data_IF_164933803771
#
_entry.id   IF_164933803771
#
_cell.length_a   1.000
_cell.length_b   1.000
_cell.length_c   1.000
_cell.angle_alpha   90.00
_cell.angle_beta   90.00
_cell.angle_gamma   90.00
#
_symmetry.space_group_name_H-M   'P 1'
#
loop_
_entity.id
_entity.type
_entity.pdbx_description
1 polymer ?
#
# COMPACT_ATOMS: atom_id res chain seq x y z
N UNK A 1 -6.97 17.41 23.96
CA UNK A 1 -7.29 15.54 24.28
C UNK A 1 -8.90 15.93 23.62
N UNK A 2 -9.28 15.26 22.93
CA UNK A 2 -10.87 15.17 22.94
C UNK A 2 -11.43 14.14 23.22
N UNK A 3 -12.53 13.86 23.97
CA UNK A 3 -12.85 12.61 24.65
C UNK A 3 -14.10 12.18 23.91
N UNK A 4 -14.32 11.44 23.11
CA UNK A 4 -15.67 10.87 22.66
C UNK A 4 -16.01 9.88 23.68
N UNK A 5 -17.73 10.10 24.07
CA UNK A 5 -18.34 9.16 24.71
C UNK A 5 -19.67 9.37 23.85
N UNK A 6 -19.49 7.81 23.60
CA UNK A 6 -20.91 6.95 22.48
C UNK A 6 -22.18 7.31 23.09
N UNK A 7 -23.26 7.84 22.82
CA UNK A 7 -24.64 7.70 23.60
C UNK A 7 -25.16 6.71 23.59
N UNK A 8 -24.69 5.56 22.70
CA UNK A 8 -25.98 4.32 22.93
C UNK A 8 -24.35 3.26 22.11
N UNK A 9 -25.10 2.24 22.63
CA UNK A 9 -23.89 0.60 21.95
C UNK A 9 -23.83 0.87 20.68
N UNK A 10 -23.02 0.55 19.84
CA UNK A 10 -23.09 0.60 18.25
C UNK A 10 -21.73 0.37 17.70
N UNK A 11 -21.88 0.50 15.89
CA UNK A 11 -20.78 0.68 15.39
C UNK A 11 -20.09 2.12 15.01
N UNK A 12 -19.36 2.81 15.33
CA UNK A 12 -18.93 4.05 14.74
C UNK A 12 -18.04 4.06 13.66
N UNK A 13 -17.96 4.92 12.85
CA UNK A 13 -16.94 5.32 11.85
C UNK A 13 -15.78 6.24 12.68
N UNK A 14 -14.53 6.29 12.70
CA UNK A 14 -14.28 7.31 13.37
C UNK A 14 -13.28 8.38 11.79
N UNK A 15 -14.29 9.63 12.16
CA UNK A 15 -14.05 10.41 10.79
C UNK A 15 -13.11 11.68 11.51
N UNK A 16 -11.58 11.63 10.71
CA UNK A 16 -11.19 13.04 11.47
C UNK A 16 -10.37 13.58 9.87
N UNK A 17 -10.18 14.93 9.56
CA UNK A 17 -9.56 15.74 9.03
C UNK A 17 -7.83 15.92 9.33
N UNK A 18 -6.92 15.15 8.96
CA UNK A 18 -5.41 15.61 9.08
C UNK A 18 -4.99 16.61 8.72
N UNK A 19 -5.03 17.69 9.30
CA UNK A 19 -3.96 18.78 8.18
C UNK A 19 -2.58 18.40 7.83
N UNK A 20 -2.40 18.17 6.72
CA UNK A 20 -1.13 17.65 6.06
C UNK A 20 -0.75 18.88 5.62
N UNK A 21 0.45 19.13 6.05
CA UNK A 21 1.09 20.70 5.56
C UNK A 21 1.66 20.73 3.60
N UNK A 22 1.52 19.62 3.26
CA UNK A 22 1.93 19.03 2.27
C UNK A 22 1.37 18.13 1.17
N UNK A 23 1.38 18.80 0.11
CA UNK A 23 0.75 17.40 -1.33
C UNK A 23 1.04 15.97 -0.91
N UNK A 24 1.12 15.26 -0.27
CA UNK A 24 0.55 14.22 0.48
C UNK A 24 -0.39 13.42 0.70
N UNK A 25 -0.54 12.54 -0.36
CA UNK A 25 -2.17 12.08 -0.11
C UNK A 25 -2.24 11.18 1.32
N UNK A 26 -2.36 11.50 2.44
CA UNK A 26 -2.84 10.43 3.41
C UNK A 26 -4.31 9.91 3.56
N UNK A 27 -4.02 8.70 3.02
CA UNK A 27 -5.28 7.65 2.99
C UNK A 27 -5.63 7.46 4.64
N UNK A 28 -6.30 7.91 5.24
CA UNK A 28 -7.11 7.08 6.59
C UNK A 28 -7.77 5.87 6.14
N UNK A 29 -7.29 5.12 6.84
CA UNK A 29 -7.85 4.11 6.90
C UNK A 29 -9.15 3.47 8.14
N UNK A 30 -10.70 3.85 7.34
CA UNK A 30 -11.40 3.65 8.58
C UNK A 30 -11.45 2.69 9.45
N UNK A 31 -11.12 2.94 10.77
CA UNK A 31 -11.21 1.50 11.25
C UNK A 31 -12.33 1.40 12.37
N UNK A 32 -13.40 0.35 12.37
CA UNK A 32 -14.46 -0.27 13.12
C UNK A 32 -14.13 -0.73 14.36
N UNK A 33 -14.75 0.55 15.42
CA UNK A 33 -14.51 0.46 16.43
C UNK A 33 -16.22 -0.30 17.14
N UNK A 34 -16.00 -1.12 17.55
CA UNK A 34 -16.88 -1.56 18.69
C UNK A 34 -17.53 -0.65 20.26
N UNK A 35 -18.41 -0.37 20.45
CA UNK A 35 -18.03 0.66 21.42
C UNK A 35 -19.44 0.31 22.17
N UNK A 36 -19.56 -0.04 23.51
CA UNK A 36 -20.70 0.17 24.65
C UNK A 36 -21.06 1.33 24.85
N UNK A 37 -22.62 1.59 25.49
CA UNK A 37 -22.67 2.74 25.91
C UNK A 37 -22.00 3.04 27.63
N UNK A 38 -21.92 4.31 27.10
CA UNK A 38 -20.70 4.88 28.54
C UNK A 38 -19.27 4.86 28.39
N UNK A 39 -18.86 3.84 27.93
CA UNK A 39 -17.58 3.44 27.28
C UNK A 39 -16.86 4.43 26.76
N UNK A 40 -15.71 4.65 26.98
CA UNK A 40 -14.63 5.57 26.30
C UNK A 40 -13.12 4.76 25.82
N UNK A 41 -13.06 5.72 24.37
CA UNK A 41 -12.08 4.66 23.46
C UNK A 41 -10.58 6.41 23.39
N UNK A 42 -9.91 5.39 24.15
CA UNK A 42 -8.45 6.64 23.58
C UNK A 42 -7.71 5.96 23.00
N UNK A 43 -8.39 6.69 21.29
CA UNK A 43 -7.07 6.74 20.64
C UNK A 43 -6.41 7.95 20.96
N UNK A 44 -4.86 6.95 21.33
CA UNK A 44 -4.04 8.27 21.90
C UNK A 44 -3.15 9.19 20.94
N UNK A 45 -2.24 8.48 20.44
CA UNK A 45 -1.54 9.26 19.45
C UNK A 45 -2.05 9.06 18.05
N UNK A 46 -2.49 10.04 17.15
CA UNK A 46 -2.55 9.66 15.62
C UNK A 46 -1.89 10.29 14.90
N UNK A 47 -1.05 9.40 14.06
CA UNK A 47 -0.13 10.12 13.43
C UNK A 47 0.26 9.53 12.30
N UNK A 48 -0.07 10.67 10.87
CA UNK A 48 -0.24 10.03 9.60
C UNK A 48 1.64 9.65 9.17
N UNK A 49 1.43 8.22 8.79
CA UNK A 49 2.34 7.35 8.00
C UNK A 49 2.70 8.36 6.75
N UNK A 50 4.01 8.89 6.90
CA UNK A 50 4.60 9.16 5.12
C UNK A 50 5.02 7.69 4.78
N UNK A 51 4.27 7.46 3.22
CA UNK A 51 4.56 6.08 3.25
C UNK A 51 5.06 6.24 1.13
N UNK A 52 5.31 5.86 0.98
CA UNK A 52 5.97 5.83 -0.84
C UNK A 52 5.18 4.91 -1.72
N UNK A 53 5.01 5.48 -2.58
CA UNK A 53 3.89 4.97 -3.90
C UNK A 53 4.89 3.72 -4.66
N UNK A 54 4.49 2.70 -5.03
CA UNK A 54 5.66 2.18 -5.79
C UNK A 54 4.76 1.40 -7.40
N UNK A 55 4.85 1.79 -8.25
CA UNK A 55 4.68 1.75 -9.69
C UNK A 55 5.96 0.74 -10.53
N UNK A 56 5.67 0.00 -11.50
CA UNK A 56 6.51 -1.49 -12.28
C UNK A 56 5.66 -1.06 -13.28
N UNK A 57 7.45 -1.33 -14.44
CA UNK A 57 6.75 -1.76 -15.74
C UNK A 57 7.19 -3.04 -15.88
N UNK A 58 6.57 -4.31 -16.30
CA UNK A 58 6.99 -5.83 -16.33
C UNK A 58 6.67 -6.05 -17.60
N UNK A 59 7.83 -6.80 -18.05
CA UNK A 59 8.11 -7.20 -19.81
C UNK A 59 8.55 -8.45 -20.10
N UNK A 60 8.35 -9.25 -20.85
CA UNK A 60 9.05 -10.45 -21.11
C UNK A 60 10.30 -10.52 -22.00
N UNK A 61 11.23 -11.32 -21.98
CA UNK A 61 12.84 -10.85 -22.74
C UNK A 61 12.53 -10.54 -23.68
N UNK A 62 11.53 -10.23 -24.49
CA UNK A 62 11.63 -9.47 -26.27
C UNK A 62 11.14 -8.17 -25.50
N UNK A 63 10.62 -7.38 -24.51
CA UNK A 63 10.04 -6.20 -24.36
C UNK A 63 8.94 -5.79 -24.20
N UNK A 64 8.07 -6.87 -24.64
CA UNK A 64 6.66 -6.90 -24.45
C UNK A 64 5.51 -6.89 -22.97
N UNK A 65 5.03 -5.90 -22.57
CA UNK A 65 4.31 -5.54 -21.48
C UNK A 65 3.31 -7.28 -21.16
N UNK A 66 3.84 -7.05 -19.78
CA UNK A 66 3.11 -8.64 -19.04
C UNK A 66 1.92 -8.24 -18.55
N UNK A 67 0.84 -8.37 -18.90
CA UNK A 67 -0.53 -8.26 -18.19
C UNK A 67 -0.78 -9.53 -16.85
N UNK A 68 -1.79 -9.37 -16.08
CA UNK A 68 -2.03 -10.43 -14.73
C UNK A 68 -0.92 -10.93 -14.17
N UNK A 69 -0.24 -9.71 -13.86
CA UNK A 69 1.53 -10.05 -12.89
C UNK A 69 1.04 -9.96 -11.60
N UNK A 70 1.35 -10.95 -10.27
CA UNK A 70 0.82 -10.43 -9.23
C UNK A 70 2.18 -9.91 -8.67
N UNK A 71 2.06 -8.87 -8.13
CA UNK A 71 3.24 -7.54 -7.62
C UNK A 71 2.91 -7.99 -6.10
N UNK A 72 4.01 -8.27 -5.45
CA UNK A 72 3.88 -8.47 -3.95
C UNK A 72 4.56 -7.90 -2.96
N UNK A 73 4.64 -7.11 -2.04
CA UNK A 73 5.71 -6.38 -1.08
C UNK A 73 6.18 -7.27 0.17
N UNK A 74 7.06 -8.21 0.09
CA UNK A 74 7.54 -9.19 1.42
C UNK A 74 7.47 -8.26 2.67
N UNK A 75 6.91 -8.77 3.27
CA UNK A 75 6.86 -7.41 4.62
C UNK A 75 5.95 -6.59 4.76
N UNK A 76 5.25 -6.73 3.96
CA UNK A 76 4.35 -5.51 3.48
C UNK A 76 2.83 -6.07 3.19
N UNK A 77 1.73 -4.97 3.40
CA UNK A 77 0.68 -5.42 2.57
C UNK A 77 -0.07 -5.09 1.27
N UNK A 78 1.06 -4.20 0.62
CA UNK A 78 1.29 -3.68 -0.67
C UNK A 78 1.50 -4.73 -1.42
N UNK A 79 0.56 -4.44 -2.77
CA UNK A 79 0.25 -5.51 -3.50
C UNK A 79 -0.64 -4.73 -4.28
N UNK A 80 -0.24 -5.76 -5.78
CA UNK A 80 -0.76 -4.98 -7.08
C UNK A 80 -0.99 -6.28 -8.66
N UNK A 81 -1.66 -6.20 -8.95
CA UNK A 81 -1.60 -6.38 -10.67
C UNK A 81 -1.33 -5.83 -11.89
N UNK A 82 -0.33 -6.44 -12.46
CA UNK A 82 -0.01 -5.61 -13.83
C UNK A 82 -1.39 -5.61 -14.73
N UNK A 83 -1.69 -4.41 -15.48
CA UNK A 83 -2.59 -4.42 -16.04
C UNK A 83 -2.27 -4.75 -18.11
N UNK A 84 -2.94 -4.77 -18.73
CA UNK A 84 -2.53 -4.53 -20.22
C UNK A 84 -1.27 -3.57 -20.42
N UNK A 85 -0.49 -3.90 -21.10
CA UNK A 85 1.01 -3.14 -21.43
C UNK A 85 2.25 -3.36 -20.35
N UNK A 86 1.85 -3.98 -19.37
CA UNK A 86 2.41 -4.44 -18.24
C UNK A 86 2.69 -3.46 -16.94
N UNK A 87 2.12 -2.45 -17.16
CA UNK A 87 1.93 -1.21 -15.81
C UNK A 87 1.35 -1.89 -14.58
N UNK A 88 2.13 -1.81 -14.09
CA UNK A 88 1.41 -2.48 -11.82
C UNK A 88 1.51 -0.94 -11.53
N UNK A 89 0.44 -0.88 -10.56
CA UNK A 89 0.59 0.14 -9.27
C UNK A 89 0.35 -0.72 -8.28
N UNK A 90 0.82 -0.51 -6.67
CA UNK A 90 0.45 -1.28 -5.67
C UNK A 90 -0.80 -0.11 -5.25
N UNK A 91 -1.72 -1.11 -4.65
CA UNK A 91 -3.01 -0.34 -3.74
C UNK A 91 -2.96 0.47 -2.77
N UNK A 92 -1.51 0.08 -1.98
CA UNK A 92 -0.99 0.42 -0.75
C UNK A 92 0.15 1.28 -0.64
N UNK A 93 0.42 2.23 -0.20
CA UNK A 93 1.93 3.07 0.31
C UNK A 93 2.70 2.14 1.22
N UNK A 94 3.77 2.16 1.10
CA UNK A 94 4.81 1.32 1.57
C UNK A 94 5.83 2.37 2.74
N UNK A 95 5.80 2.02 4.26
CA UNK A 95 6.84 2.90 5.17
C UNK A 95 7.69 3.04 4.30
N UNK A 96 8.76 3.91 4.49
CA UNK A 96 10.29 4.13 4.20
C UNK A 96 11.13 2.76 4.83
N UNK A 97 11.77 2.25 3.93
CA UNK A 97 12.52 0.92 4.69
C UNK A 97 12.84 0.21 3.15
N UNK A 98 13.64 -0.75 3.51
CA UNK A 98 14.26 -1.56 2.60
C UNK A 98 13.41 -3.34 2.89
N UNK A 99 12.99 -3.51 1.49
CA UNK A 99 12.00 -4.75 1.43
C UNK A 99 12.26 -5.66 0.34
N UNK A 100 11.41 -6.76 0.37
CA UNK A 100 11.40 -7.47 -1.15
C UNK A 100 10.24 -6.99 -1.79
N UNK A 101 10.54 -7.36 -3.22
CA UNK A 101 9.35 -7.45 -4.01
C UNK A 101 9.22 -8.78 -4.76
N UNK A 102 8.14 -9.54 -4.92
CA UNK A 102 8.03 -10.53 -5.52
C UNK A 102 7.18 -10.22 -6.79
N UNK A 103 7.70 -11.20 -8.03
CA UNK A 103 6.92 -10.57 -9.34
C UNK A 103 6.34 -12.09 -9.82
N UNK A 104 4.76 -12.56 -9.32
CA UNK A 104 4.60 -14.19 -10.31
C UNK A 104 3.74 -13.56 -10.68
N UNK A 105 3.99 -14.81 -12.21
CA UNK A 105 2.67 -15.17 -13.50
C UNK A 105 2.58 -16.52 -13.78
N UNK A 106 2.04 -16.98 -13.92
CA UNK A 106 2.01 -18.96 -14.07
C UNK A 106 2.65 -18.65 -15.79
N UNK A 107 3.38 -19.88 -15.87
CA UNK A 107 3.57 -20.12 -16.99
C UNK A 107 5.45 -19.11 -16.86
N UNK A 108 5.90 -18.37 -16.43
CA UNK A 108 7.23 -17.85 -15.66
C UNK A 108 7.95 -17.91 -14.47
N UNK A 109 8.91 -17.55 -14.63
CA UNK A 109 9.91 -17.89 -13.35
C UNK A 109 9.36 -16.79 -12.23
N UNK A 110 9.37 -17.25 -11.05
CA UNK A 110 9.23 -16.45 -10.00
C UNK A 110 10.05 -15.44 -10.06
N UNK A 111 10.41 -13.56 -9.76
CA UNK A 111 11.62 -12.71 -9.99
C UNK A 111 11.05 -11.96 -8.25
N UNK A 112 12.29 -12.18 -7.59
CA UNK A 112 12.16 -11.62 -6.66
C UNK A 112 13.27 -10.53 -5.98
N UNK A 113 13.09 -9.38 -6.04
CA UNK A 113 14.03 -8.05 -5.93
C UNK A 113 14.39 -7.17 -4.67
N UNK A 114 15.33 -6.69 -4.44
CA UNK A 114 15.14 -5.54 -3.35
C UNK A 114 14.67 -4.25 -3.83
N UNK A 115 13.97 -3.68 -2.91
CA UNK A 115 13.30 -2.69 -2.91
C UNK A 115 13.66 -1.36 -1.75
N UNK A 116 14.24 -1.07 -1.63
CA UNK A 116 14.30 0.73 -1.15
C UNK A 116 13.43 1.49 -1.59
N UNK A 117 12.99 1.79 -0.53
CA UNK A 117 11.92 3.18 -0.51
C UNK A 117 11.96 4.20 -0.22
N UNK A 118 11.92 5.45 -0.01
CA UNK A 118 11.71 6.81 0.78
C UNK A 118 10.31 7.42 1.22
N UNK A 119 10.40 7.86 2.52
CA UNK A 119 8.64 8.11 2.75
C UNK A 119 8.37 9.73 1.94
N UNK A 120 7.49 9.55 1.60
CA UNK A 120 6.64 10.20 0.74
C UNK A 120 7.32 10.53 -0.80
N UNK A 121 7.52 9.17 -1.17
CA UNK A 121 8.29 9.78 -2.97
C UNK A 121 7.58 8.23 -3.37
N UNK A 122 7.63 8.64 -4.90
CA UNK A 122 7.10 7.43 -5.87
C UNK A 122 8.20 6.81 -6.12
N UNK A 123 8.62 5.23 -6.33
CA UNK A 123 9.53 4.50 -7.08
C UNK A 123 8.70 3.81 -7.98
N UNK A 124 9.81 4.14 -9.12
CA UNK A 124 8.99 3.51 -10.23
C UNK A 124 10.37 2.63 -11.02
N UNK A 125 9.59 1.23 -10.91
CA UNK A 125 10.85 0.20 -11.53
C UNK A 125 10.39 -0.03 -13.15
N UNK A 126 11.62 0.76 -13.86
CA UNK A 126 11.11 0.49 -15.07
C UNK A 126 11.12 -0.04 -16.06
N UNK A 127 11.75 -1.01 -15.87
CA UNK A 127 12.16 -2.28 -17.00
C UNK A 127 11.81 -3.72 -15.43
N UNK A 128 11.25 -4.70 -15.09
CA UNK A 128 11.47 -5.70 -14.60
C UNK A 128 11.26 -7.12 -15.73
N UNK A 129 11.78 -7.53 -15.51
CA UNK A 129 12.11 -8.49 -17.09
C UNK A 129 11.48 -9.78 -16.33
N UNK A 130 10.67 -10.55 -16.63
CA UNK A 130 10.33 -11.76 -16.52
C UNK A 130 10.70 -12.72 -17.62
N UNK A 131 11.19 -13.82 -16.73
CA UNK A 131 11.69 -15.01 -17.96
C UNK A 131 10.71 -16.02 -17.14
N UNK A 132 10.18 -16.47 -19.03
CA UNK A 132 9.47 -17.92 -18.46
C UNK A 132 9.97 -19.27 -18.52
N UNK A 133 9.03 -19.98 -17.86
CA UNK A 133 9.31 -21.17 -17.48
C UNK A 133 10.14 -22.43 -18.72
#
# INVERSE_FOLDING_TARGET
MANFVPPKTGVYNIVGSFGVPDTATVKATAQRVEFTAGGSLNVGKIEGQKVALVTARIVDSVGTGLSDVAVRVLGSQASGTSREEGLAALAMGIPAGTYQIEFQKSGYQTLVQDLTVAAAEAKVLESVVLTAE
#
